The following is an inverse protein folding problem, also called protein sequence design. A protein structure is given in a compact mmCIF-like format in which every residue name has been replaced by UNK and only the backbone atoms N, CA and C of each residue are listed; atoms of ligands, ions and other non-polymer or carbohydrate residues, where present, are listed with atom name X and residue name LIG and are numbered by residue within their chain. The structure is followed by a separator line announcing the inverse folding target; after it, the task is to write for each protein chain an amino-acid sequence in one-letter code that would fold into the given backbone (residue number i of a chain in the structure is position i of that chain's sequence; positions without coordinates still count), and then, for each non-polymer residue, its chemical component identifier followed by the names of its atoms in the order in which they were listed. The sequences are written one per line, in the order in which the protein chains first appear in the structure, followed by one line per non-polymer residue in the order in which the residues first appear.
data_IF_610180897218
#
_entry.id   IF_610180897218
#
_cell.length_a   1.000
_cell.length_b   1.000
_cell.length_c   1.000
_cell.angle_alpha   90.00
_cell.angle_beta   90.00
_cell.angle_gamma   90.00
#
_symmetry.space_group_name_H-M   'P 1'
#
loop_
_entity.id
_entity.type
_entity.pdbx_description
1 polymer ?
#
# COMPACT_ATOMS: atom_id res chain seq x y z
N UNK A 1 -10.98 28.28 11.31
CA UNK A 1 -12.31 27.07 11.48
C UNK A 1 -11.88 27.08 13.30
N UNK A 2 -10.97 26.17 13.82
CA UNK A 2 -10.89 26.29 15.28
C UNK A 2 -10.69 26.99 16.34
N UNK A 3 -10.05 28.10 16.04
CA UNK A 3 -9.98 29.57 16.79
C UNK A 3 -10.29 30.46 16.03
N UNK A 4 -11.13 30.66 15.19
CA UNK A 4 -11.67 31.64 14.45
C UNK A 4 -12.54 32.29 14.89
N UNK A 5 -12.69 33.71 15.68
CA UNK A 5 -13.82 34.18 16.08
C UNK A 5 -14.50 35.76 15.38
N UNK A 6 -15.69 35.66 15.96
CA UNK A 6 -16.37 36.74 14.93
C UNK A 6 -16.23 37.79 15.61
N UNK A 7 -16.90 39.30 15.13
CA UNK A 7 -16.37 40.57 15.92
C UNK A 7 -16.95 40.45 17.05
N UNK A 8 -17.98 39.47 17.54
CA UNK A 8 -18.72 40.01 18.91
C UNK A 8 -17.60 39.04 20.04
N UNK A 9 -17.01 38.20 19.11
CA UNK A 9 -15.88 37.19 20.21
C UNK A 9 -16.02 35.57 20.83
N UNK A 10 -17.26 35.69 19.35
CA UNK A 10 -17.79 34.43 19.46
C UNK A 10 -16.93 33.44 18.75
N UNK A 11 -16.68 32.10 18.92
CA UNK A 11 -16.55 30.64 17.89
C UNK A 11 -17.19 30.86 16.35
N UNK A 12 -16.56 31.08 15.54
CA UNK A 12 -17.19 31.16 14.37
C UNK A 12 -17.56 30.31 13.95
N UNK A 13 -16.99 28.64 13.91
CA UNK A 13 -17.52 27.66 13.66
C UNK A 13 -17.21 26.58 14.77
N UNK A 14 -18.37 25.93 14.51
CA UNK A 14 -18.75 24.55 15.55
C UNK A 14 -17.85 23.31 14.98
N UNK A 15 -17.57 22.82 16.41
CA UNK A 15 -16.54 21.34 15.71
C UNK A 15 -17.35 20.41 14.90
N UNK A 16 -18.45 20.59 14.91
CA UNK A 16 -18.96 19.40 13.66
C UNK A 16 -18.52 19.74 12.49
N UNK A 17 -19.23 21.58 12.06
CA UNK A 17 -18.56 22.15 11.05
C UNK A 17 -17.19 22.07 10.22
N UNK A 18 -16.35 22.18 11.34
CA UNK A 18 -14.87 21.69 10.88
C UNK A 18 -14.72 20.14 10.56
N UNK A 19 -15.44 19.12 11.66
CA UNK A 19 -15.30 17.82 10.80
C UNK A 19 -15.56 17.85 9.64
N UNK A 20 -16.80 17.59 9.14
CA UNK A 20 -18.06 17.58 7.98
C UNK A 20 -16.66 18.64 6.34
N UNK A 21 -16.55 19.79 6.80
CA UNK A 21 -15.14 20.42 6.14
C UNK A 21 -14.04 19.23 5.82
N UNK A 22 -13.62 18.76 6.68
CA UNK A 22 -12.41 17.68 7.00
C UNK A 22 -12.59 16.55 5.84
N UNK A 23 -13.98 15.76 5.85
CA UNK A 23 -14.50 15.01 5.10
C UNK A 23 -13.42 14.55 3.90
N UNK A 24 -13.37 15.43 3.05
CA UNK A 24 -12.92 15.47 1.36
C UNK A 24 -11.14 15.23 1.75
N UNK A 25 -10.47 15.35 2.79
CA UNK A 25 -9.24 15.41 3.04
C UNK A 25 -8.93 13.55 3.50
N UNK A 26 -10.10 13.60 4.13
CA UNK A 26 -9.64 12.09 4.55
C UNK A 26 -10.15 10.71 3.76
N UNK A 27 -11.13 11.26 2.32
CA UNK A 27 -11.18 10.45 1.45
C UNK A 27 -10.05 10.47 0.49
N UNK A 28 -9.25 11.01 0.51
CA UNK A 28 -8.19 11.72 -0.60
C UNK A 28 -7.02 10.58 0.19
N UNK A 29 -7.07 10.75 1.39
CA UNK A 29 -5.71 10.18 1.98
C UNK A 29 -6.01 8.63 2.26
N UNK A 30 -7.14 8.30 2.09
CA UNK A 30 -7.60 7.02 2.20
C UNK A 30 -6.66 6.14 0.44
N UNK A 31 -7.88 7.12 -0.26
CA UNK A 31 -7.47 6.32 -1.42
C UNK A 31 -5.73 6.67 -2.32
N UNK A 32 -5.24 7.58 -1.88
CA UNK A 32 -3.82 7.69 -1.44
C UNK A 32 -3.29 6.57 -1.20
N UNK A 33 -3.39 5.96 -0.11
CA UNK A 33 -3.27 5.27 1.12
C UNK A 33 -3.19 3.56 0.80
N UNK A 34 -4.66 3.65 -0.34
CA UNK A 34 -4.82 2.45 -1.02
C UNK A 34 -3.72 1.97 -2.14
N UNK A 35 -3.72 3.02 -2.83
CA UNK A 35 -2.64 2.77 -3.89
C UNK A 35 -1.32 2.47 -3.78
N UNK A 36 -0.68 3.41 -2.33
CA UNK A 36 0.67 2.98 -1.78
C UNK A 36 0.49 1.33 -1.51
N UNK A 37 -0.62 1.05 -0.89
CA UNK A 37 -0.97 -0.26 -0.18
C UNK A 37 -0.81 -1.58 -1.47
N UNK A 38 -1.76 -1.04 -2.65
CA UNK A 38 -1.35 -1.92 -3.75
C UNK A 38 -0.06 -2.25 -4.12
N UNK A 39 0.34 -1.08 -4.78
CA UNK A 39 2.03 -0.74 -5.00
C UNK A 39 2.77 -1.68 -3.79
N UNK A 40 2.62 -2.06 -2.39
CA UNK A 40 3.16 -2.77 -1.51
C UNK A 40 2.94 -4.20 -1.41
N UNK A 41 1.84 -4.61 -2.21
CA UNK A 41 1.35 -6.60 -2.63
C UNK A 41 1.97 -6.86 -3.50
N UNK A 42 2.31 -5.57 -4.62
CA UNK A 42 2.92 -6.19 -5.64
C UNK A 42 4.42 -6.34 -5.68
N UNK A 43 5.04 -5.53 -4.72
CA UNK A 43 6.08 -5.51 -4.59
C UNK A 43 6.44 -7.15 -3.37
N UNK A 44 5.83 -7.19 -2.65
CA UNK A 44 5.62 -8.55 -1.51
C UNK A 44 5.54 -9.71 -2.89
N UNK A 45 4.75 -9.61 -3.87
CA UNK A 45 4.99 -10.49 -4.72
C UNK A 45 6.02 -10.96 -5.37
N UNK A 46 6.19 -9.66 -5.90
CA UNK A 46 7.63 -9.75 -6.70
C UNK A 46 9.14 -10.78 -5.73
N UNK A 47 8.91 -10.35 -4.50
CA UNK A 47 9.57 -10.37 -3.85
C UNK A 47 9.73 -11.99 -3.43
N UNK A 48 7.75 -12.45 -3.35
CA UNK A 48 8.10 -13.98 -2.53
C UNK A 48 8.52 -15.04 -4.53
N UNK A 49 8.03 -14.22 -5.70
CA UNK A 49 8.25 -14.84 -6.39
C UNK A 49 10.13 -14.70 -6.57
N UNK A 50 10.81 -13.76 -6.56
CA UNK A 50 12.31 -14.07 -6.63
C UNK A 50 12.65 -15.49 -5.66
N UNK A 51 12.53 -15.34 -4.32
CA UNK A 51 12.37 -16.35 -3.52
C UNK A 51 12.65 -17.61 -3.72
N UNK A 52 11.43 -18.08 -3.94
CA UNK A 52 11.29 -19.12 -4.66
C UNK A 52 11.62 -19.82 -5.54
N UNK A 53 12.23 -18.86 -6.96
CA UNK A 53 12.61 -19.65 -7.97
C UNK A 53 13.92 -20.25 -7.70
N UNK A 54 14.65 -19.90 -6.64
CA UNK A 54 15.88 -20.67 -6.43
C UNK A 54 15.85 -22.24 -6.38
N UNK A 55 14.47 -22.54 -5.60
CA UNK A 55 13.94 -23.57 -4.66
C UNK A 55 13.34 -24.24 -5.98
N UNK A 56 12.81 -23.75 -7.10
CA UNK A 56 12.34 -24.21 -8.18
C UNK A 56 13.64 -24.33 -8.86
N UNK A 57 14.06 -23.84 -8.95
CA UNK A 57 15.84 -24.42 -9.85
C UNK A 57 16.65 -25.81 -9.50
N UNK A 58 17.00 -25.17 -7.92
CA UNK A 58 17.95 -26.62 -7.89
C UNK A 58 16.98 -27.66 -7.50
N UNK A 59 15.42 -27.70 -7.54
CA UNK A 59 14.83 -29.20 -7.83
C UNK A 59 14.56 -29.43 -9.07
N UNK A 60 14.66 -28.82 -10.10
CA UNK A 60 14.98 -28.59 -11.63
C UNK A 60 16.14 -29.52 -11.99
N UNK A 61 17.20 -28.84 -11.32
CA UNK A 61 18.45 -28.74 -11.92
C UNK A 61 18.63 -31.10 -11.27
N UNK A 62 18.07 -30.71 -9.98
CA UNK A 62 18.47 -32.49 -9.17
C UNK A 62 17.26 -34.04 -10.07
N UNK A 63 16.70 -33.61 -11.21
CA UNK A 63 15.68 -34.17 -11.81
C UNK A 63 15.95 -34.74 -12.78
N UNK A 64 16.76 -33.82 -13.51
CA UNK A 64 17.76 -33.74 -14.45
C UNK A 64 18.48 -34.43 -14.67
N UNK A 65 18.53 -36.46 -14.34
CA UNK A 65 19.27 -37.27 -14.45
C UNK A 65 20.96 -37.09 -15.92
N UNK A 66 21.60 -37.43 -15.21
CA UNK A 66 23.08 -37.17 -16.20
C UNK A 66 22.77 -37.91 -17.62
N UNK A 67 22.01 -38.83 -17.78
CA UNK A 67 21.65 -39.27 -18.78
C UNK A 67 21.34 -38.50 -20.37
N UNK A 68 21.68 -37.08 -20.67
CA UNK A 68 21.35 -36.25 -21.32
C UNK A 68 22.67 -35.51 -22.05
N UNK A 69 23.57 -36.07 -20.78
CA UNK A 69 25.55 -35.72 -21.28
C UNK A 69 26.24 -37.11 -22.32
N UNK A 70 25.29 -38.32 -22.29
CA UNK A 70 25.86 -39.40 -23.08
C UNK A 70 25.08 -39.78 -24.34
N UNK A 71 24.67 -38.67 -25.28
CA UNK A 71 23.83 -39.13 -26.33
C UNK A 71 24.86 -38.18 -27.21
#
# INVERSE_FOLDING_TARGET
MWKTYNAAGFLEYSFAETVAAMFPYYVIRTTGGILFFAGALVMAYNVYRTITMTKEEEANIQTVPETQAAA
#
